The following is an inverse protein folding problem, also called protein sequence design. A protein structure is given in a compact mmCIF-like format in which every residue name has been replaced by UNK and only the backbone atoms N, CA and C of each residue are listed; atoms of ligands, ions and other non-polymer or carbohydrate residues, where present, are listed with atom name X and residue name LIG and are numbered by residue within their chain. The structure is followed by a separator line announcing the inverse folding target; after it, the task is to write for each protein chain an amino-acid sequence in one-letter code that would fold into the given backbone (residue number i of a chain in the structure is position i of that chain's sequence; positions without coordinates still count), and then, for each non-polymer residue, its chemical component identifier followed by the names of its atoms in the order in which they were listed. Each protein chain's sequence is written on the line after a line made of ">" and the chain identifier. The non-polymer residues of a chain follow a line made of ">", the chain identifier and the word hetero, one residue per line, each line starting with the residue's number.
data_IF_124542539005
#
_entry.id   IF_124542539005
#
_cell.length_a   1.000
_cell.length_b   1.000
_cell.length_c   1.000
_cell.angle_alpha   90.00
_cell.angle_beta   90.00
_cell.angle_gamma   90.00
#
_symmetry.space_group_name_H-M   'P 1'
#
loop_
_entity.id
_entity.type
_entity.pdbx_description
1 polymer ?
#
# COMPACT_ATOMS: atom_id res chain seq x y z
N UNK A 1 -8.61 19.16 18.25
CA UNK A 1 -7.17 19.27 19.52
C UNK A 1 -6.09 19.63 19.00
N UNK A 2 -5.55 20.24 19.34
CA UNK A 2 -4.20 20.62 19.30
C UNK A 2 -3.11 20.03 19.07
N UNK A 3 -1.89 19.86 18.28
CA UNK A 3 -1.06 18.65 18.43
C UNK A 3 0.30 19.26 18.92
N UNK A 4 1.33 18.94 19.32
CA UNK A 4 2.32 19.31 19.94
C UNK A 4 3.80 18.84 19.26
N UNK A 5 4.41 19.29 18.37
CA UNK A 5 5.26 18.20 18.20
C UNK A 5 6.50 17.89 19.07
N UNK A 6 7.19 16.79 19.32
CA UNK A 6 7.94 16.72 20.45
C UNK A 6 9.62 16.15 19.72
N UNK A 7 9.49 16.19 18.51
CA UNK A 7 10.44 15.93 17.95
C UNK A 7 11.59 16.36 18.57
N UNK A 8 11.78 18.00 18.00
CA UNK A 8 13.28 18.61 18.48
C UNK A 8 13.75 18.26 20.29
N UNK A 9 12.75 18.01 21.03
CA UNK A 9 13.11 18.12 22.00
C UNK A 9 13.49 16.88 22.46
N UNK A 10 12.88 15.84 21.57
CA UNK A 10 13.50 13.95 21.64
C UNK A 10 14.75 14.08 21.29
N UNK A 11 15.06 14.70 19.85
CA UNK A 11 16.37 14.75 18.89
C UNK A 11 17.98 15.53 19.84
N UNK A 12 17.11 16.52 21.08
CA UNK A 12 18.12 16.87 21.47
C UNK A 12 18.54 16.17 22.93
N UNK A 13 17.42 15.52 23.74
CA UNK A 13 17.88 14.69 24.64
C UNK A 13 18.57 13.30 24.03
N UNK A 14 18.13 12.68 23.26
CA UNK A 14 19.11 12.00 22.66
C UNK A 14 20.54 12.13 21.81
N UNK A 15 20.57 13.46 21.39
CA UNK A 15 21.96 13.91 21.48
C UNK A 15 22.89 14.11 22.35
N UNK A 16 22.49 14.58 23.57
CA UNK A 16 22.62 15.24 24.71
C UNK A 16 23.25 14.24 25.36
N UNK A 17 22.54 12.91 25.55
CA UNK A 17 22.48 11.25 26.08
C UNK A 17 23.75 10.64 25.55
N UNK A 18 23.84 10.77 23.89
CA UNK A 18 25.17 10.05 23.18
C UNK A 18 26.26 11.07 23.72
N UNK A 19 26.42 12.54 23.68
CA UNK A 19 27.65 12.76 23.63
C UNK A 19 28.08 12.94 25.29
N UNK A 20 26.96 12.10 26.13
CA UNK A 20 27.28 12.08 27.81
C UNK A 20 27.89 10.59 27.80
N UNK A 21 27.46 9.97 26.98
CA UNK A 21 28.31 8.26 26.73
C UNK A 21 29.17 8.40 26.43
N UNK A 22 29.69 9.65 25.42
CA UNK A 22 31.34 9.55 25.20
C UNK A 22 31.81 10.13 26.05
N UNK A 23 31.17 11.60 26.54
CA UNK A 23 32.22 11.61 27.50
C UNK A 23 32.65 11.15 29.14
N UNK A 24 31.77 9.88 29.16
CA UNK A 24 31.86 9.44 30.96
C UNK A 24 32.86 7.62 29.76
N UNK A 25 32.73 7.46 28.84
CA UNK A 25 33.86 6.31 28.34
C UNK A 25 35.19 7.18 28.14
N UNK A 26 35.56 8.28 27.63
CA UNK A 26 36.60 8.76 27.73
C UNK A 26 37.52 9.15 28.72
N UNK A 27 36.56 9.16 29.77
CA UNK A 27 36.87 9.39 31.26
C UNK A 27 37.26 8.09 32.00
N UNK A 28 36.75 7.22 31.84
CA UNK A 28 36.70 5.76 32.18
C UNK A 28 38.39 5.48 31.47
N UNK A 29 38.41 5.74 30.39
CA UNK A 29 39.63 4.96 29.32
C UNK A 29 40.65 6.12 30.21
N UNK A 30 40.86 7.18 30.56
CA UNK A 30 41.94 8.03 31.18
C UNK A 30 42.08 7.60 32.63
N UNK A 31 41.15 7.21 33.48
CA UNK A 31 41.71 6.39 34.88
C UNK A 31 42.06 5.23 34.48
N UNK A 32 41.86 5.19 33.58
CA UNK A 32 42.45 2.94 33.43
C UNK A 32 43.96 3.45 32.79
N UNK A 33 44.40 5.01 31.93
CA UNK A 33 46.04 4.76 31.59
C UNK A 33 47.17 6.01 32.90
N UNK A 34 47.12 5.89 33.52
CA UNK A 34 47.25 6.52 34.68
C UNK A 34 48.68 5.38 35.38
N UNK A 35 49.64 4.87 35.49
CA UNK A 35 50.72 3.67 35.63
C UNK A 35 50.64 4.46 37.47
N UNK A 36 50.12 3.97 38.37
CA UNK A 36 50.74 4.29 40.00
C UNK A 36 49.44 4.80 40.77
N UNK A 37 48.73 3.67 41.14
CA UNK A 37 47.76 3.61 42.56
C UNK A 37 47.38 1.91 43.08
N UNK A 38 47.58 1.90 43.82
CA UNK A 38 47.24 0.64 44.38
C UNK A 38 45.67 0.36 44.79
N UNK A 39 44.52 -0.95 44.92
CA UNK A 39 44.01 -1.80 45.24
C UNK A 39 42.59 -0.88 45.67
N UNK A 40 41.41 -0.88 44.70
CA UNK A 40 40.49 -1.39 45.73
C UNK A 40 39.44 -1.20 44.34
N UNK A 41 38.14 -1.21 44.44
CA UNK A 41 36.93 -2.53 44.48
C UNK A 41 36.32 -2.02 42.92
N UNK A 42 37.19 -1.66 41.62
CA UNK A 42 36.93 -1.49 40.56
C UNK A 42 36.30 -2.33 39.22
N UNK A 43 36.87 -3.47 39.66
CA UNK A 43 36.76 -4.86 38.71
C UNK A 43 35.25 -5.39 38.50
N UNK A 44 34.23 -5.25 39.77
CA UNK A 44 32.66 -5.64 39.58
C UNK A 44 32.10 -4.60 38.37
N UNK A 45 32.66 -2.87 38.96
CA UNK A 45 31.95 -1.99 37.70
C UNK A 45 32.23 -2.21 36.57
N UNK A 46 33.79 -2.58 36.12
CA UNK A 46 34.13 -2.71 34.22
C UNK A 46 33.69 -4.11 34.16
N UNK A 47 33.01 -5.16 34.70
CA UNK A 47 32.20 -6.43 33.93
C UNK A 47 31.04 -6.04 34.00
N UNK A 48 30.21 -5.38 34.54
CA UNK A 48 28.90 -4.50 34.37
C UNK A 48 28.80 -3.61 33.43
N UNK A 49 30.00 -2.95 33.21
CA UNK A 49 29.79 -1.63 32.07
C UNK A 49 30.23 -2.73 30.71
N UNK A 50 30.91 -3.24 30.41
CA UNK A 50 30.93 -4.11 29.43
C UNK A 50 30.19 -5.13 29.08
N UNK A 51 29.65 -5.53 30.50
CA UNK A 51 28.22 -6.47 29.87
C UNK A 51 26.95 -5.53 29.40
N UNK A 52 27.18 -4.39 29.77
CA UNK A 52 26.17 -3.42 29.19
C UNK A 52 26.76 -3.02 27.75
N UNK A 53 27.88 -2.91 27.59
CA UNK A 53 29.01 -2.71 26.51
C UNK A 53 28.38 -3.54 26.04
N UNK A 54 28.55 -4.83 25.81
CA UNK A 54 28.40 -6.03 24.92
C UNK A 54 27.07 -6.27 25.03
N UNK A 55 26.01 -6.05 25.25
CA UNK A 55 24.18 -6.29 24.85
C UNK A 55 24.04 -4.59 23.71
N UNK A 56 25.23 -3.62 23.80
CA UNK A 56 24.70 -2.52 22.89
C UNK A 56 26.12 -2.88 21.99
N UNK A 57 26.82 -3.60 22.10
CA UNK A 57 27.94 -3.48 20.99
C UNK A 57 27.38 -3.96 19.22
N UNK A 58 26.38 -4.79 19.66
CA UNK A 58 25.75 -5.18 18.02
C UNK A 58 25.27 -3.58 17.44
N UNK A 59 25.12 -2.61 18.00
CA UNK A 59 25.03 -1.23 17.85
C UNK A 59 26.33 -0.53 17.72
N UNK A 60 26.68 -0.30 15.78
CA UNK A 60 27.73 0.69 15.89
C UNK A 60 28.12 1.22 16.61
N UNK A 61 29.44 2.08 17.12
CA UNK A 61 29.92 3.21 17.60
C UNK A 61 29.81 4.53 16.51
N UNK A 62 29.58 4.16 15.61
CA UNK A 62 29.17 5.45 14.63
C UNK A 62 27.63 5.96 14.75
N UNK A 63 27.58 6.77 14.92
CA UNK A 63 26.01 7.46 15.23
C UNK A 63 25.43 7.88 13.75
N UNK A 64 26.14 7.64 12.50
CA UNK A 64 25.56 7.46 11.30
C UNK A 64 24.79 5.95 10.99
N UNK A 65 25.75 4.76 11.70
CA UNK A 65 25.85 3.33 11.63
C UNK A 65 24.51 3.11 12.58
N UNK A 66 24.60 3.94 13.75
CA UNK A 66 23.23 3.54 14.26
C UNK A 66 21.75 3.77 13.94
N UNK A 67 21.99 5.31 12.40
CA UNK A 67 21.03 4.72 11.74
C UNK A 67 21.29 3.69 10.60
N UNK A 68 21.89 2.18 10.97
CA UNK A 68 21.61 1.52 10.86
C UNK A 68 20.13 0.67 11.05
N UNK A 69 19.32 1.72 10.44
CA UNK A 69 18.29 0.44 9.89
C UNK A 69 18.83 -0.87 9.16
N UNK A 70 18.54 -1.99 10.15
CA UNK A 70 18.27 -2.98 9.58
C UNK A 70 18.74 -3.09 8.33
N UNK A 71 19.32 -2.92 7.34
CA UNK A 71 19.51 -3.44 6.25
C UNK A 71 18.60 -4.71 5.45
N UNK A 72 18.07 -5.01 6.31
CA UNK A 72 17.39 -5.83 5.91
C UNK A 72 16.43 -5.52 4.56
N UNK A 73 16.97 -6.21 3.26
CA UNK A 73 16.41 -6.03 2.17
C UNK A 73 14.83 -5.80 2.32
N UNK A 74 14.44 -5.22 1.52
CA UNK A 74 12.99 -4.87 1.59
C UNK A 74 12.30 -6.42 1.07
N UNK A 75 11.17 -6.87 1.69
CA UNK A 75 10.56 -8.24 1.40
C UNK A 75 10.41 -8.53 0.02
N UNK A 76 10.98 -9.67 -0.87
CA UNK A 76 11.36 -9.59 -2.61
C UNK A 76 9.80 -9.43 -3.17
N UNK A 77 8.27 -9.50 -1.78
CA UNK A 77 6.66 -9.60 -2.58
C UNK A 77 7.19 -7.68 -2.62
N UNK A 78 7.57 -6.96 -2.07
CA UNK A 78 7.38 -4.66 -1.78
C UNK A 78 7.87 -5.25 -3.25
N UNK A 79 8.76 -5.66 -4.24
CA UNK A 79 8.89 -5.23 -5.77
C UNK A 79 7.52 -5.34 -6.72
N UNK A 80 6.55 -6.29 -6.52
CA UNK A 80 5.74 -6.82 -6.68
C UNK A 80 4.16 -5.66 -6.45
N UNK A 81 4.57 -5.52 -5.20
CA UNK A 81 3.43 -4.09 -5.03
C UNK A 81 4.25 -3.27 -5.36
N UNK A 82 5.39 -2.72 -5.43
CA UNK A 82 5.22 -1.39 -6.32
C UNK A 82 5.06 -1.53 -7.62
N UNK A 83 4.88 -2.27 -8.53
CA UNK A 83 4.53 -2.58 -9.71
C UNK A 83 2.91 -2.08 -10.21
N UNK A 84 2.46 -3.33 -8.79
CA UNK A 84 0.91 -2.90 -9.12
C UNK A 84 0.59 -1.51 -8.67
N UNK A 85 1.11 -1.11 -7.75
CA UNK A 85 0.78 0.64 -7.49
C UNK A 85 1.16 1.57 -8.62
N UNK A 86 2.67 1.16 -9.73
CA UNK A 86 2.58 1.96 -10.57
C UNK A 86 1.08 2.10 -11.97
N UNK A 87 0.75 0.36 -11.68
CA UNK A 87 0.01 0.25 -12.69
C UNK A 87 -1.53 0.87 -12.37
N UNK A 88 -1.91 0.51 -11.13
CA UNK A 88 -2.97 1.84 -10.45
C UNK A 88 -2.70 3.25 -10.88
N UNK A 89 -1.60 3.35 -10.98
CA UNK A 89 -1.83 5.07 -11.17
C UNK A 89 -1.81 5.52 -12.48
N UNK A 90 -0.68 4.52 -13.19
CA UNK A 90 -1.49 4.59 -14.93
C UNK A 90 -2.51 4.15 -15.46
N UNK A 91 -3.28 3.68 -14.92
CA UNK A 91 -5.06 3.59 -14.73
C UNK A 91 -5.79 4.92 -14.62
N UNK A 92 -5.13 5.15 -13.41
CA UNK A 92 -6.01 6.47 -13.16
C UNK A 92 -5.43 7.68 -13.98
N UNK A 93 -4.44 7.68 -14.75
CA UNK A 93 -4.28 8.80 -15.71
C UNK A 93 -4.54 8.19 -16.82
N UNK A 94 -5.06 7.19 -17.53
CA UNK A 94 -5.80 6.96 -18.86
C UNK A 94 -6.83 6.86 -18.31
N UNK A 95 -7.47 6.94 -17.31
CA UNK A 95 -9.00 6.95 -17.45
C UNK A 95 -9.52 8.81 -17.04
N UNK A 96 -8.13 9.76 -17.03
CA UNK A 96 -8.31 11.09 -16.80
C UNK A 96 -8.50 11.10 -18.32
N UNK A 97 -7.35 10.82 -19.13
CA UNK A 97 -7.51 10.90 -20.59
C UNK A 97 -8.57 10.08 -21.12
N UNK A 98 -9.21 9.07 -20.95
CA UNK A 98 -10.60 8.96 -21.52
C UNK A 98 -12.04 9.89 -21.09
N UNK A 99 -11.52 10.84 -20.15
CA UNK A 99 -12.53 11.62 -19.55
C UNK A 99 -12.41 12.81 -20.39
N UNK A 100 -11.26 13.30 -20.76
CA UNK A 100 -11.18 14.27 -21.66
C UNK A 100 -11.90 13.93 -23.48
N UNK A 101 -11.51 12.98 -23.63
CA UNK A 101 -11.67 11.99 -25.19
C UNK A 101 -13.16 12.06 -24.81
N UNK A 102 -13.68 11.49 -24.16
CA UNK A 102 -15.18 11.46 -23.98
C UNK A 102 -15.52 13.10 -24.34
N UNK A 103 -15.76 13.85 -23.29
CA UNK A 103 -16.10 15.59 -23.50
C UNK A 103 -15.78 16.07 -24.58
N UNK A 104 -14.50 15.68 -24.94
CA UNK A 104 -14.24 16.21 -26.98
C UNK A 104 -14.97 15.91 -27.80
N UNK A 105 -15.56 14.66 -27.48
CA UNK A 105 -16.05 13.43 -28.47
C UNK A 105 -18.00 14.18 -28.56
N UNK A 106 -18.34 14.52 -27.03
CA UNK A 106 -19.56 14.66 -26.75
C UNK A 106 -19.64 15.98 -27.43
N UNK A 107 -18.99 16.70 -26.97
CA UNK A 107 -18.84 18.97 -27.72
C UNK A 107 -18.42 18.75 -28.99
N UNK A 108 -18.15 17.82 -29.91
CA UNK A 108 -17.59 17.73 -31.37
C UNK A 108 -18.91 18.62 -32.12
N UNK A 109 -18.93 19.79 -33.09
CA UNK A 109 -20.23 20.13 -33.87
C UNK A 109 -20.86 18.54 -34.89
N UNK A 110 -21.98 18.47 -34.94
CA UNK A 110 -22.35 17.66 -35.58
C UNK A 110 -22.27 16.93 -37.40
N UNK A 111 -20.58 17.78 -38.15
CA UNK A 111 -20.41 18.09 -39.38
C UNK A 111 -19.21 17.41 -39.22
N UNK A 112 -18.52 17.27 -38.48
CA UNK A 112 -16.97 16.38 -38.03
C UNK A 112 -17.11 15.08 -37.81
N UNK A 113 -16.96 14.17 -39.02
CA UNK A 113 -16.66 13.06 -38.62
C UNK A 113 -15.21 12.49 -38.79
N UNK A 114 -14.77 13.19 -37.44
CA UNK A 114 -13.53 12.22 -37.05
C UNK A 114 -13.60 11.03 -36.27
N UNK A 115 -13.64 9.75 -37.13
CA UNK A 115 -13.79 8.54 -36.70
C UNK A 115 -12.28 8.51 -35.66
N UNK A 116 -11.73 9.60 -36.15
CA UNK A 116 -10.36 9.35 -35.08
C UNK A 116 -10.55 9.24 -33.35
N UNK A 117 -11.24 10.06 -33.05
CA UNK A 117 -11.63 10.21 -31.73
C UNK A 117 -12.41 9.25 -31.15
N UNK A 118 -12.88 8.76 -31.96
CA UNK A 118 -14.20 7.18 -31.76
C UNK A 118 -12.90 5.93 -31.52
N UNK A 119 -11.73 6.06 -32.64
CA UNK A 119 -11.43 4.38 -32.22
C UNK A 119 -9.98 5.55 -30.92
N UNK A 120 -9.60 6.21 -30.76
CA UNK A 120 -8.83 6.99 -29.68
C UNK A 120 -9.99 6.47 -28.42
N UNK A 121 -11.05 6.15 -28.25
CA UNK A 121 -11.81 6.30 -27.40
C UNK A 121 -11.64 4.72 -27.01
N UNK A 122 -11.98 4.05 -27.93
CA UNK A 122 -11.86 2.25 -28.51
C UNK A 122 -10.52 2.04 -27.91
N UNK A 123 -9.34 2.35 -28.38
CA UNK A 123 -8.23 1.82 -27.51
C UNK A 123 -7.85 2.29 -26.26
N UNK A 124 -8.00 3.28 -25.90
CA UNK A 124 -8.03 3.76 -24.76
C UNK A 124 -9.02 3.21 -23.24
N UNK A 125 -10.02 2.56 -23.42
CA UNK A 125 -10.91 2.01 -23.08
C UNK A 125 -10.66 0.53 -23.01
N UNK A 126 -10.45 -0.43 -24.39
CA UNK A 126 -9.11 -1.73 -24.23
C UNK A 126 -8.08 -1.65 -23.35
N UNK A 127 -7.16 -0.27 -23.20
CA UNK A 127 -6.05 -0.49 -22.74
C UNK A 127 -6.84 -0.82 -21.09
N UNK A 128 -7.18 0.23 -20.93
CA UNK A 128 -7.57 0.20 -19.54
C UNK A 128 -8.30 -1.13 -19.04
N UNK A 129 -9.05 -1.77 -19.55
CA UNK A 129 -9.40 -2.84 -19.09
C UNK A 129 -8.70 -4.19 -19.03
N UNK A 130 -7.16 -3.78 -20.17
CA UNK A 130 -6.08 -4.86 -20.10
C UNK A 130 -5.37 -4.39 -19.02
N UNK A 131 -5.19 -3.21 -18.68
CA UNK A 131 -4.35 -3.06 -17.35
C UNK A 131 -4.90 -3.15 -15.74
N UNK A 132 -6.45 -3.37 -15.75
CA UNK A 132 -7.28 -3.87 -14.84
C UNK A 132 -7.11 -5.42 -14.42
N UNK A 133 -6.89 -5.95 -15.59
CA UNK A 133 -7.03 -7.46 -15.86
C UNK A 133 -4.87 -7.74 -14.97
N UNK A 134 -4.16 -7.26 -15.79
CA UNK A 134 -2.83 -7.27 -15.46
C UNK A 134 -2.61 -7.23 -13.79
N UNK A 135 -3.72 -5.93 -13.54
CA UNK A 135 -3.31 -5.50 -11.84
C UNK A 135 -3.89 -6.81 -10.79
N UNK A 136 -5.29 -7.59 -11.30
CA UNK A 136 -5.69 -8.17 -11.15
C UNK A 136 -4.72 -9.71 -10.97
N UNK A 137 -4.36 -10.01 -12.09
CA UNK A 137 -3.36 -11.32 -11.95
C UNK A 137 -2.39 -11.19 -11.28
N UNK A 138 -1.53 -9.67 -10.97
CA UNK A 138 -0.73 -9.62 -10.05
C UNK A 138 -0.61 -9.15 -8.88
N UNK A 139 -1.73 -8.80 -8.32
CA UNK A 139 -2.83 -8.92 -6.92
C UNK A 139 -2.77 -10.65 -6.65
N UNK A 140 -3.11 -11.15 -7.47
CA UNK A 140 -3.43 -12.71 -6.97
C UNK A 140 -1.99 -13.96 -7.33
N UNK A 141 -0.99 -13.01 -7.75
CA UNK A 141 0.37 -13.75 -7.95
C UNK A 141 1.17 -13.23 -6.53
N UNK A 142 0.76 -12.33 -6.21
CA UNK A 142 0.79 -12.02 -4.55
C UNK A 142 0.64 -12.78 -4.06
N UNK A 143 -0.42 -13.11 -3.47
CA UNK A 143 -1.08 -14.70 -2.81
C UNK A 143 -0.17 -15.64 -2.73
N UNK A 144 0.18 -16.27 -4.00
CA UNK A 144 1.13 -17.15 -4.40
C UNK A 144 2.58 -16.89 -4.02
N UNK A 145 2.97 -16.21 -3.82
CA UNK A 145 4.60 -15.47 -3.38
C UNK A 145 4.04 -15.07 -1.16
N UNK A 146 3.10 -15.26 -0.97
CA UNK A 146 3.14 -15.05 0.42
C UNK A 146 3.30 -16.28 1.32
N UNK A 147 3.43 -17.26 0.58
CA UNK A 147 3.99 -18.94 0.96
C UNK A 147 5.16 -19.28 1.47
N UNK A 148 6.53 -18.43 1.18
CA UNK A 148 7.25 -18.95 1.48
C UNK A 148 7.69 -17.25 2.65
N UNK A 149 7.08 -16.78 2.80
CA UNK A 149 7.45 -15.50 3.83
C UNK A 149 7.53 -15.78 5.39
N UNK A 150 7.89 -15.21 6.42
CA UNK A 150 7.64 -15.08 7.75
C UNK A 150 6.21 -15.11 8.56
N UNK A 151 5.23 -15.49 9.52
CA UNK A 151 4.26 -15.24 9.63
C UNK A 151 4.01 -13.81 10.22
N UNK A 152 5.12 -12.76 9.70
CA UNK A 152 4.42 -11.61 10.47
C UNK A 152 4.81 -10.67 8.79
N UNK A 153 5.42 -11.17 7.98
CA UNK A 153 5.62 -11.03 6.40
C UNK A 153 3.96 -11.16 5.93
N UNK A 154 3.43 -12.76 6.02
CA UNK A 154 2.34 -12.70 5.54
C UNK A 154 1.75 -12.16 6.30
N UNK A 155 1.04 -11.53 7.49
CA UNK A 155 0.43 -11.01 7.74
C UNK A 155 -0.20 -9.23 7.50
N UNK A 156 1.35 -8.84 6.78
CA UNK A 156 1.29 -7.43 6.50
C UNK A 156 1.33 -7.82 5.11
N UNK A 157 1.13 -8.82 4.01
CA UNK A 157 1.47 -8.81 3.07
C UNK A 157 -0.17 -9.18 2.32
N UNK A 158 -0.84 -10.17 3.24
CA UNK A 158 -2.27 -9.93 3.52
C UNK A 158 -2.95 -8.45 3.40
N UNK A 159 -2.54 -7.55 4.12
CA UNK A 159 -2.95 -6.06 4.90
C UNK A 159 -3.19 -5.50 3.52
N UNK A 160 -1.60 -5.49 2.74
CA UNK A 160 -1.37 -4.77 1.72
C UNK A 160 -2.38 -5.11 0.41
N UNK A 161 -2.15 -7.01 -0.09
CA UNK A 161 -2.92 -7.14 -0.92
C UNK A 161 -4.30 -6.71 -0.94
N UNK A 162 -5.21 -6.43 0.18
CA UNK A 162 -6.68 -6.11 -0.01
C UNK A 162 -6.85 -4.85 0.11
N UNK A 163 -5.51 -3.53 0.97
CA UNK A 163 -5.63 -2.58 0.43
C UNK A 163 -5.28 -2.06 -0.89
N UNK A 164 -4.97 -3.10 -1.77
CA UNK A 164 -4.78 -3.19 -3.41
C UNK A 164 -6.14 -3.04 -3.72
N UNK A 165 -6.70 -4.63 -3.47
CA UNK A 165 -7.75 -5.08 -4.10
C UNK A 165 -9.17 -3.98 -3.54
N UNK A 166 -9.35 -3.47 -2.60
CA UNK A 166 -9.80 -2.19 -2.48
C UNK A 166 -9.70 -0.72 -3.07
N UNK A 167 -8.62 -0.75 -3.40
CA UNK A 167 -8.28 0.59 -4.40
C UNK A 167 -8.48 0.26 -5.93
N UNK A 168 -8.40 -1.15 -6.71
CA UNK A 168 -8.58 -1.83 -7.72
C UNK A 168 -10.07 -1.59 -8.11
N UNK A 169 -10.79 -1.89 -6.65
CA UNK A 169 -12.37 -1.93 -6.78
C UNK A 169 -12.75 -1.03 -6.96
N UNK A 170 -12.56 0.22 -6.01
CA UNK A 170 -12.80 1.40 -6.07
C UNK A 170 -12.66 2.15 -7.52
N UNK A 171 -11.09 1.90 -8.19
CA UNK A 171 -10.93 2.62 -9.69
C UNK A 171 -12.48 1.92 -10.62
N UNK A 172 -12.60 0.59 -10.06
CA UNK A 172 -13.27 -0.16 -11.14
C UNK A 172 -14.56 0.30 -11.69
N UNK A 173 -15.19 0.90 -10.06
CA UNK A 173 -16.44 1.22 -9.53
C UNK A 173 -16.29 2.93 -10.58
N UNK A 174 -15.10 3.63 -10.17
CA UNK A 174 -15.09 5.10 -10.76
C UNK A 174 -15.20 4.69 -12.14
N UNK A 175 -14.38 3.63 -13.12
CA UNK A 175 -14.43 3.70 -14.71
C UNK A 175 -15.56 3.09 -14.81
N UNK A 176 -16.26 2.46 -14.38
CA UNK A 176 -17.88 1.85 -14.99
C UNK A 176 -18.74 3.20 -14.83
N UNK A 177 -18.69 4.18 -13.59
CA UNK A 177 -19.20 5.25 -13.50
C UNK A 177 -19.37 6.32 -14.67
N UNK A 178 -17.74 6.43 -14.82
CA UNK A 178 -17.24 7.24 -15.68
C UNK A 178 -18.01 6.93 -17.22
N UNK A 179 -17.92 5.49 -17.46
CA UNK A 179 -18.14 4.99 -19.05
C UNK A 179 -19.91 5.02 -19.06
N UNK A 180 -20.76 4.84 -18.05
CA UNK A 180 -22.35 4.91 -17.90
C UNK A 180 -22.75 6.23 -18.03
N UNK A 181 -22.16 6.93 -17.49
CA UNK A 181 -22.28 8.49 -17.28
C UNK A 181 -22.03 9.25 -18.87
N UNK A 182 -21.37 8.56 -19.78
CA UNK A 182 -20.78 8.91 -21.13
C UNK A 182 -21.62 8.93 -22.15
N UNK A 183 -22.20 7.30 -21.84
CA UNK A 183 -23.06 6.25 -22.56
C UNK A 183 -24.57 7.22 -22.63
N UNK A 184 -25.03 7.66 -21.30
CA UNK A 184 -26.24 8.19 -20.87
C UNK A 184 -25.89 9.57 -21.67
N UNK A 185 -24.86 10.04 -21.57
CA UNK A 185 -24.88 11.74 -22.09
C UNK A 185 -24.76 11.71 -23.89
N UNK A 186 -24.05 10.61 -24.15
CA UNK A 186 -24.56 10.48 -26.01
C UNK A 186 -25.58 10.10 -26.18
N UNK A 187 -26.79 9.08 -26.02
CA UNK A 187 -28.08 8.18 -25.67
C UNK A 187 -28.92 9.65 -25.47
N UNK A 188 -28.87 10.26 -24.56
CA UNK A 188 -29.57 11.61 -24.47
C UNK A 188 -29.21 13.26 -25.98
N UNK A 189 -28.01 13.09 -26.18
CA UNK A 189 -27.97 13.77 -27.37
C UNK A 189 -28.35 12.95 -28.87
N UNK A 190 -28.40 11.96 -28.63
CA UNK A 190 -29.05 11.36 -30.14
C UNK A 190 -30.45 11.51 -30.19
N UNK A 191 -31.32 10.86 -29.02
CA UNK A 191 -32.78 11.16 -28.59
C UNK A 191 -32.92 12.92 -29.06
N UNK A 192 -32.31 13.75 -28.93
CA UNK A 192 -32.60 15.35 -29.31
C UNK A 192 -32.02 15.23 -30.41
N UNK A 193 -31.21 15.08 -30.94
CA UNK A 193 -31.27 14.86 -32.52
C UNK A 193 -32.07 14.03 -33.15
N UNK A 194 -32.49 12.97 -33.03
CA UNK A 194 -34.03 12.56 -33.46
C UNK A 194 -34.76 13.08 -33.24
N UNK A 195 -34.85 13.63 -32.38
CA UNK A 195 -36.28 14.46 -32.68
C UNK A 195 -36.29 16.05 -33.48
N UNK A 196 -35.60 16.23 -34.22
CA UNK A 196 -35.55 17.17 -34.87
C UNK A 196 -35.27 16.73 -36.47
N UNK A 197 -34.51 16.05 -36.48
CA UNK A 197 -34.97 15.01 -37.74
C UNK A 197 -36.82 14.56 -38.16
N UNK A 198 -37.12 14.07 -37.00
CA UNK A 198 -38.65 13.34 -36.85
C UNK A 198 -39.61 14.78 -37.31
N UNK A 199 -39.18 15.47 -36.73
CA UNK A 199 -39.78 16.74 -36.84
C UNK A 199 -40.25 17.79 -37.99
N UNK A 200 -38.49 17.22 -38.89
CA UNK A 200 -38.45 18.17 -40.43
C UNK A 200 -39.14 17.07 -41.47
N UNK A 201 -39.61 16.17 -41.11
CA UNK A 201 -40.60 15.78 -42.14
C UNK A 201 -42.17 16.03 -41.99
N UNK A 202 -42.69 17.16 -41.91
CA UNK A 202 -43.86 17.45 -42.32
C UNK A 202 -44.21 17.17 -43.78
N UNK A 203 -44.39 15.62 -43.96
CA UNK A 203 -45.87 15.46 -44.83
C UNK A 203 -46.79 16.64 -44.81
N UNK A 204 -46.53 17.54 -45.81
CA UNK A 204 -47.78 18.30 -45.86
C UNK A 204 -48.38 18.10 -46.72
N UNK A 205 -49.75 17.31 -45.95
CA UNK A 205 -50.80 17.37 -46.24
C UNK A 205 -51.32 18.02 -46.44
N UNK A 206 -51.38 18.89 -47.70
CA UNK A 206 -52.03 19.21 -48.58
C UNK A 206 -53.08 19.02 -48.67
N UNK A 207 -54.43 18.94 -48.75
CA UNK A 207 -55.70 19.12 -49.45
C UNK A 207 -55.78 18.07 -50.11
N UNK A 208 -56.74 16.59 -49.86
CA UNK A 208 -57.63 16.13 -51.18
C UNK A 208 -57.38 15.95 -52.77
N UNK A 209 -57.26 14.68 -53.07
CA UNK A 209 -57.51 14.00 -53.44
C UNK A 209 -56.88 12.99 -54.08
N UNK A 210 -57.28 11.67 -54.56
CA UNK A 210 -57.01 10.05 -54.60
C UNK A 210 -55.54 10.41 -55.55
N UNK A 211 -54.91 9.35 -55.01
CA UNK A 211 -53.93 8.20 -55.44
C UNK A 211 -53.28 7.61 -53.82
N UNK A 212 -53.56 6.25 -53.84
CA UNK A 212 -52.50 5.62 -53.18
C UNK A 212 -51.98 4.58 -54.31
N UNK A 213 -50.96 5.29 -54.26
CA UNK A 213 -49.47 5.25 -55.20
C UNK A 213 -48.32 5.67 -54.73
N UNK A 214 -48.12 4.39 -53.56
CA UNK A 214 -46.42 4.06 -53.63
C UNK A 214 -45.55 5.06 -54.21
N UNK A 215 -45.21 5.97 -53.42
CA UNK A 215 -44.19 6.94 -53.58
C UNK A 215 -43.12 6.82 -52.87
N UNK A 216 -42.23 5.68 -53.51
CA UNK A 216 -40.99 5.06 -52.86
C UNK A 216 -40.37 6.28 -52.53
N UNK A 217 -39.53 5.91 -51.52
CA UNK A 217 -38.23 7.19 -51.46
C UNK A 217 -37.26 7.55 -52.52
N UNK A 218 -37.67 9.11 -52.75
CA UNK A 218 -36.69 9.42 -53.56
C UNK A 218 -35.37 8.74 -53.68
N UNK A 219 -34.43 8.77 -54.80
CA UNK A 219 -33.11 8.14 -54.61
C UNK A 219 -31.99 9.10 -53.74
N UNK A 220 -32.18 10.45 -53.78
CA UNK A 220 -31.88 11.07 -52.60
C UNK A 220 -32.00 11.14 -50.76
N UNK A 221 -33.35 10.61 -51.37
CA UNK A 221 -34.31 10.27 -49.56
C UNK A 221 -33.68 8.48 -49.26
N UNK A 222 -33.41 7.96 -50.26
CA UNK A 222 -32.91 6.15 -49.78
C UNK A 222 -31.28 6.53 -49.53
N UNK A 223 -30.86 7.07 -50.62
CA UNK A 223 -29.17 7.24 -50.16
C UNK A 223 -29.15 8.15 -48.84
N UNK A 224 -29.72 9.16 -47.94
CA UNK A 224 -30.04 9.86 -46.88
C UNK A 224 -30.51 9.00 -45.95
N UNK A 225 -31.52 8.00 -46.14
CA UNK A 225 -32.13 6.93 -45.18
C UNK A 225 -30.43 5.66 -44.79
N UNK A 226 -30.13 5.40 -46.17
CA UNK A 226 -28.65 4.38 -46.13
C UNK A 226 -27.75 4.81 -45.29
N UNK A 227 -27.33 6.19 -45.48
CA UNK A 227 -26.32 6.87 -45.18
C UNK A 227 -26.58 6.85 -43.07
N UNK A 228 -27.52 7.42 -42.80
CA UNK A 228 -28.28 7.40 -41.55
C UNK A 228 -28.77 6.07 -40.96
N UNK A 229 -28.62 4.95 -41.70
CA UNK A 229 -28.86 3.33 -41.13
C UNK A 229 -27.29 3.32 -40.37
N UNK A 230 -26.35 3.30 -42.19
CA UNK A 230 -24.63 3.46 -41.76
C UNK A 230 -23.87 3.71 -40.62
N UNK A 231 -24.36 5.00 -40.22
CA UNK A 231 -24.29 5.75 -39.18
C UNK A 231 -24.81 5.28 -37.62
N UNK A 232 -26.14 4.98 -37.66
CA UNK A 232 -26.40 4.15 -36.42
C UNK A 232 -25.77 3.10 -36.11
N UNK A 233 -25.50 2.36 -37.23
CA UNK A 233 -25.03 0.77 -36.62
C UNK A 233 -23.56 1.26 -36.06
N UNK A 234 -22.67 1.68 -37.02
CA UNK A 234 -21.33 2.27 -36.55
C UNK A 234 -21.88 2.38 -34.59
N UNK A 235 -22.11 3.31 -34.44
CA UNK A 235 -23.01 4.22 -33.36
C UNK A 235 -23.13 2.80 -32.45
N UNK A 236 -24.13 1.57 -32.96
CA UNK A 236 -24.41 1.07 -31.54
C UNK A 236 -23.13 -0.30 -31.69
N UNK A 237 -22.35 -0.19 -32.66
CA UNK A 237 -20.83 -1.50 -32.38
C UNK A 237 -20.22 -0.39 -31.03
N UNK A 238 -19.90 0.75 -31.35
CA UNK A 238 -19.21 1.58 -29.82
C UNK A 238 -19.82 1.60 -28.67
N UNK A 239 -21.32 1.68 -28.58
CA UNK A 239 -21.94 1.36 -27.73
C UNK A 239 -22.00 -0.33 -26.80
N UNK A 240 -21.68 -1.10 -27.67
CA UNK A 240 -21.90 -2.62 -27.91
C UNK A 240 -19.99 -2.69 -26.88
N UNK A 241 -19.16 -2.26 -27.36
CA UNK A 241 -18.18 -2.23 -27.07
C UNK A 241 -17.53 -1.80 -25.40
N UNK A 242 -18.36 -0.59 -25.46
CA UNK A 242 -18.00 -0.10 -23.95
C UNK A 242 -19.27 -0.82 -23.03
N UNK A 243 -20.20 -1.49 -22.82
CA UNK A 243 -20.95 -2.19 -22.32
C UNK A 243 -20.38 -3.48 -22.57
N UNK A 244 -19.52 -4.21 -23.12
CA UNK A 244 -18.87 -5.27 -22.87
C UNK A 244 -17.28 -5.04 -21.92
N UNK A 245 -16.73 -3.65 -22.03
CA UNK A 245 -15.49 -3.52 -20.99
C UNK A 245 -16.17 -3.23 -19.82
N UNK A 246 -17.45 -2.77 -19.66
CA UNK A 246 -18.20 -2.71 -18.24
C UNK A 246 -18.38 -4.35 -17.67
N UNK A 247 -18.95 -4.92 -18.41
CA UNK A 247 -19.00 -6.70 -18.28
C UNK A 247 -17.79 -6.99 -17.87
N UNK A 248 -17.31 -7.00 -18.38
CA UNK A 248 -15.23 -7.81 -17.92
C UNK A 248 -15.28 -7.06 -16.99
N UNK A 249 -15.14 -5.34 -16.43
CA UNK A 249 -15.16 -5.52 -14.97
C UNK A 249 -15.36 -5.66 -13.87
N UNK A 250 -16.82 -6.22 -14.83
CA UNK A 250 -17.67 -6.81 -13.28
C UNK A 250 -17.59 -8.17 -13.09
N UNK A 251 -16.76 -9.16 -14.20
CA UNK A 251 -16.04 -10.30 -13.27
C UNK A 251 -14.62 -9.72 -12.46
N UNK A 252 -14.08 -9.00 -12.93
CA UNK A 252 -12.91 -8.26 -11.92
C UNK A 252 -13.51 -8.26 -10.50
N UNK A 253 -14.20 -7.34 -10.71
CA UNK A 253 -15.15 -6.69 -9.65
C UNK A 253 -15.27 -7.87 -8.67
N UNK A 254 -16.58 -8.85 -9.02
CA UNK A 254 -17.05 -9.99 -8.10
C UNK A 254 -15.53 -10.62 -7.71
N UNK A 255 -14.32 -11.00 -8.21
CA UNK A 255 -12.86 -11.43 -7.49
C UNK A 255 -12.69 -10.94 -6.71
N UNK A 256 -12.20 -9.39 -7.26
CA UNK A 256 -11.60 -8.42 -5.76
C UNK A 256 -12.60 -8.30 -4.59
N UNK A 257 -13.92 -8.08 -4.90
CA UNK A 257 -14.94 -8.37 -3.61
C UNK A 257 -14.68 -9.17 -2.72
N UNK A 258 -14.53 -10.91 -3.31
CA UNK A 258 -14.26 -11.79 -2.06
C UNK A 258 -13.10 -11.28 -1.77
N UNK A 259 -12.09 -11.38 -2.06
CA UNK A 259 -10.53 -10.84 -1.82
C UNK A 259 -10.71 -9.60 -0.47
N UNK A 260 -12.15 -8.29 -0.49
CA UNK A 260 -11.60 -7.59 0.00
C UNK A 260 -12.72 -8.11 1.67
N UNK A 261 -13.72 -8.69 1.21
CA UNK A 261 -14.64 -9.31 2.28
C UNK A 261 -14.03 -10.55 3.19
N UNK A 262 -13.25 -11.46 2.39
CA UNK A 262 -12.82 -12.43 3.90
C UNK A 262 -11.61 -11.49 4.36
N UNK A 263 -11.26 -10.20 4.32
CA UNK A 263 -10.49 -9.46 5.36
C UNK A 263 -11.13 -8.94 6.53
N UNK A 264 -12.47 -8.68 6.27
CA UNK A 264 -13.44 -7.93 7.24
C UNK A 264 -13.13 -6.14 6.74
N UNK A 265 -13.77 -5.69 8.26
CA UNK A 265 -14.01 -4.29 7.95
C UNK A 265 -12.68 -3.90 8.67
N UNK A 266 -12.02 -2.43 7.72
CA UNK A 266 -10.58 -1.90 8.24
C UNK A 266 -10.72 -1.17 9.51
N UNK A 267 -11.71 -1.08 10.09
CA UNK A 267 -12.20 -0.73 11.47
C UNK A 267 -11.53 -1.78 12.65
N UNK A 268 -12.52 -3.04 12.17
CA UNK A 268 -12.00 -3.85 12.88
C UNK A 268 -10.64 -4.63 13.10
N UNK A 269 -10.06 -4.53 12.13
CA UNK A 269 -8.52 -4.91 11.89
C UNK A 269 -7.66 -3.88 12.85
N UNK A 270 -8.01 -2.61 12.54
CA UNK A 270 -7.59 -1.20 13.20
C UNK A 270 -7.40 -2.13 14.93
N UNK A 271 -8.72 -2.31 15.40
CA UNK A 271 -9.13 -2.02 16.52
C UNK A 271 -8.17 -3.70 17.25
N UNK A 272 -8.10 -4.92 16.10
CA UNK A 272 -7.35 -5.87 16.43
C UNK A 272 -5.90 -6.18 16.46
N UNK A 273 -5.35 -5.10 15.57
CA UNK A 273 -4.20 -4.92 15.83
C UNK A 273 -3.79 -4.22 16.89
N UNK A 274 -4.27 -2.92 17.03
CA UNK A 274 -4.05 -2.35 18.36
C UNK A 274 -3.89 -2.85 19.50
N UNK A 275 -5.18 -3.49 19.43
CA UNK A 275 -5.57 -4.81 21.00
C UNK A 275 -4.23 -6.17 21.17
N UNK A 276 -4.23 -6.67 20.21
CA UNK A 276 -2.73 -7.07 19.63
C UNK A 276 -1.30 -6.35 19.99
N UNK A 277 -1.22 -5.64 19.55
CA UNK A 277 -0.01 -4.77 20.17
C UNK A 277 0.00 -4.57 21.59
N UNK A 278 -1.53 -4.06 22.28
CA UNK A 278 -1.06 -3.82 23.53
C UNK A 278 -1.05 -4.82 24.49
N UNK A 279 -1.50 -6.29 23.84
CA UNK A 279 -1.18 -7.43 25.19
C UNK A 279 0.40 -7.96 24.90
N UNK A 280 0.62 -7.79 23.44
CA UNK A 280 2.32 -7.97 23.50
C UNK A 280 3.20 -7.11 24.55
N UNK A 281 2.74 -5.95 24.30
CA UNK A 281 3.36 -4.90 25.55
C UNK A 281 3.28 -4.98 26.53
N UNK A 282 2.26 -5.80 27.51
CA UNK A 282 1.95 -6.01 28.34
C UNK A 282 2.51 -7.28 29.02
N UNK A 283 2.52 -8.21 27.84
CA UNK A 283 3.66 -9.91 28.01
C UNK A 283 4.81 -9.15 28.01
N UNK A 284 5.69 -8.39 27.13
CA UNK A 284 6.37 -7.60 27.25
C UNK A 284 7.30 -7.16 28.48
N UNK A 285 6.35 -6.66 28.90
CA UNK A 285 6.68 -5.80 30.77
C UNK A 285 6.84 -7.08 31.90
N UNK A 286 5.38 -7.83 31.62
CA UNK A 286 5.50 -8.93 31.94
C UNK A 286 7.30 -9.72 31.96
N UNK A 287 7.50 -9.71 31.03
CA UNK A 287 9.00 -10.28 30.79
C UNK A 287 9.78 -9.52 31.11
N UNK A 288 10.14 -8.44 31.09
CA UNK A 288 11.17 -7.22 31.41
C UNK A 288 11.10 -7.49 33.32
N UNK A 289 10.19 -7.42 34.25
CA UNK A 289 9.46 -7.40 35.77
C UNK A 289 10.51 -8.53 36.08
N UNK A 290 10.24 -10.23 35.04
CA UNK A 290 10.64 -11.43 35.35
C UNK A 290 12.23 -11.31 35.31
N UNK A 291 12.96 -10.62 34.28
CA UNK A 291 13.97 -10.80 34.09
C UNK A 291 14.77 -9.72 35.01
N UNK A 292 14.16 -8.12 35.51
CA UNK A 292 14.63 -7.25 36.93
C UNK A 292 14.99 -8.36 38.28
N UNK A 293 13.81 -9.22 38.50
CA UNK A 293 13.85 -10.10 39.57
C UNK A 293 14.79 -11.23 39.24
N UNK A 294 15.27 -11.99 38.09
CA UNK A 294 16.00 -12.80 38.22
C UNK A 294 17.26 -11.99 38.29
N UNK A 295 17.49 -11.18 37.39
CA UNK A 295 19.04 -9.48 37.77
C UNK A 295 19.17 -9.86 39.41
N UNK A 296 18.08 -9.26 40.14
CA UNK A 296 18.14 -8.82 42.01
C UNK A 296 18.59 -10.01 42.56
N UNK A 297 18.07 -11.45 42.08
CA UNK A 297 18.52 -12.39 42.61
C UNK A 297 19.53 -13.15 42.54
N UNK A 298 20.18 -13.13 40.94
CA UNK A 298 21.84 -13.28 41.16
C UNK A 298 22.60 -12.34 41.46
N UNK A 299 22.65 -11.57 42.06
CA UNK A 299 23.34 -10.38 42.50
C UNK A 299 23.79 -11.52 44.29
N UNK A 300 22.83 -11.63 44.51
CA UNK A 300 22.51 -12.46 46.26
C UNK A 300 23.52 -13.85 45.64
N UNK A 301 23.62 -14.57 44.51
CA UNK A 301 24.28 -15.37 43.98
C UNK A 301 25.48 -15.45 43.97
N UNK A 302 25.94 -14.37 43.43
CA UNK A 302 27.71 -13.71 43.23
C UNK A 302 28.34 -13.54 44.17
N UNK A 303 27.84 -13.10 45.66
CA UNK A 303 28.18 -12.99 46.63
C UNK A 303 28.56 -14.03 47.54
N UNK A 304 27.53 -15.15 47.33
CA UNK A 304 27.44 -16.71 47.56
C UNK A 304 28.59 -17.43 46.98
N UNK A 305 29.00 -17.22 46.10
CA UNK A 305 29.70 -17.45 45.06
C UNK A 305 31.48 -16.90 45.15
N UNK A 306 31.91 -16.01 45.65
CA UNK A 306 32.85 -15.05 45.85
C UNK A 306 33.14 -15.47 47.41
N UNK A 307 31.96 -15.22 48.42
CA UNK A 307 32.32 -16.13 50.18
C UNK A 307 32.87 -17.95 49.73
N UNK A 308 32.16 -18.64 49.01
CA UNK A 308 32.94 -20.07 48.75
C UNK A 308 34.09 -20.00 48.40
N UNK A 309 34.57 -19.28 46.93
CA UNK A 309 36.04 -19.17 46.69
C UNK A 309 36.35 -18.64 47.40
N UNK A 310 36.37 -17.58 48.33
CA UNK A 310 37.40 -16.69 49.50
C UNK A 310 37.79 -18.07 50.98
N UNK A 311 36.81 -18.90 51.41
CA UNK A 311 36.77 -20.41 51.67
C UNK A 311 37.97 -21.27 51.77
N UNK A 312 37.90 -21.43 50.45
CA UNK A 312 38.54 -22.49 49.29
C UNK A 312 39.73 -21.82 49.23
N UNK A 313 40.26 -20.83 49.52
CA UNK A 313 41.84 -20.01 49.47
C UNK A 313 42.27 -20.10 50.79
N UNK A 314 41.46 -20.17 51.87
CA UNK A 314 41.57 -20.00 52.90
C UNK A 314 42.06 -21.27 53.66
N UNK A 315 41.38 -22.26 52.72
CA UNK A 315 41.63 -23.70 53.44
C UNK A 315 42.84 -24.23 52.71
N UNK A 316 43.06 -23.96 51.58
CA UNK A 316 44.49 -24.20 51.03
C UNK A 316 45.87 -23.61 51.62
N UNK A 317 45.86 -22.49 52.08
CA UNK A 317 46.15 -21.38 52.76
C UNK A 317 46.61 -22.56 54.17
N UNK A 318 45.98 -22.89 54.62
CA UNK A 318 45.70 -23.23 56.11
C UNK A 318 47.05 -24.80 55.64
N UNK A 319 46.18 -25.59 54.97
CA UNK A 319 47.06 -27.07 54.65
C UNK A 319 48.64 -26.68 54.18
N UNK A 320 48.59 -25.50 53.30
CA UNK A 320 50.03 -24.89 52.88
C UNK A 320 51.23 -24.35 54.49
N UNK A 321 50.75 -23.64 55.33
CA UNK A 321 51.20 -23.67 56.48
C UNK A 321 51.61 -24.65 57.43
N UNK A 322 50.10 -25.37 57.48
CA UNK A 322 50.88 -26.68 58.41
C UNK A 322 51.39 -27.92 57.79
N UNK A 323 51.68 -27.68 56.75
CA UNK A 323 52.62 -28.96 55.55
C UNK A 323 54.16 -28.22 55.82
N UNK A 324 54.25 -27.33 56.01
CA UNK A 324 55.48 -26.63 56.44
C UNK A 324 55.86 -27.01 58.12
#
# INVERSE_FOLDING_TARGET
>A
MATRRLTEAFLLLRNNAAQNRHILAEQVSNVSSRPGSARSPGAELDELADDRMALVSGLSLDPEAAIGVTKRLPPKWVDGVEEIQYDVTRIKQKMKDLASLHDKHLNRPTLDDSTEEEHAIEITTQEITQMFHRCQRSVKSLQSRARNCTEQEERLLRNVMSSLAQSLQDLSTNFRHTQSGYLKRMKNREERSKHFFDTSVPLMDDGEDHTLYDRGFTDDQLVLVEQNTLMVEEREREIRQIVQSISDLNEIFRELAGMVVEQGTVLDRIDYNVEQSCVKTEEGLKHLQKAEQYQKKNRKMLVILILFVLVIVLVVVLIGVKLK
#
